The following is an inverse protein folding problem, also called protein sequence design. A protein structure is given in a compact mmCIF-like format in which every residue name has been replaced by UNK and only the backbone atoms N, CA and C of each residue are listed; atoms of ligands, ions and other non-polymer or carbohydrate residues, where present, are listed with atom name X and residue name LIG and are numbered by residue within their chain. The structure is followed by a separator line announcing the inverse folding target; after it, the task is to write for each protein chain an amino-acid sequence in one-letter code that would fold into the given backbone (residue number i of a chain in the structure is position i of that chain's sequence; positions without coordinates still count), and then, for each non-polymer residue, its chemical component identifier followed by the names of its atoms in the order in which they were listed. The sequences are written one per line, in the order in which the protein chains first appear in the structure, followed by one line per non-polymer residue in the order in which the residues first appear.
data_IF_018805928526
#
_entry.id   IF_018805928526
#
_cell.length_a   1.000
_cell.length_b   1.000
_cell.length_c   1.000
_cell.angle_alpha   90.00
_cell.angle_beta   90.00
_cell.angle_gamma   90.00
#
_symmetry.space_group_name_H-M   'P 1'
#
loop_
_entity.id
_entity.type
_entity.pdbx_description
1 polymer ?
#
# COMPACT_ATOMS: atom_id res chain seq x y z
N UNK A 1 -5.90 -33.69 0.95
CA UNK A 1 -5.64 -33.48 2.62
C UNK A 1 -7.58 -33.04 2.93
N UNK A 2 -8.36 -33.48 3.55
CA UNK A 2 -9.53 -33.80 3.66
C UNK A 2 -9.51 -33.47 5.10
N UNK A 3 -10.25 -31.60 5.34
CA UNK A 3 -10.24 -31.17 6.58
C UNK A 3 -11.37 -31.37 7.11
N UNK A 4 -11.98 -32.05 8.49
CA UNK A 4 -13.10 -32.45 8.80
C UNK A 4 -12.90 -30.75 9.91
N UNK A 5 -14.80 -30.56 9.79
CA UNK A 5 -15.20 -29.56 10.64
C UNK A 5 -15.36 -30.13 12.41
N UNK A 6 -15.11 -30.09 13.01
CA UNK A 6 -16.24 -30.06 13.84
C UNK A 6 -15.66 -29.28 15.41
N UNK A 7 -16.32 -27.94 15.77
CA UNK A 7 -17.21 -28.43 17.72
C UNK A 7 -18.17 -26.97 17.20
N UNK A 8 -19.27 -27.18 17.70
CA UNK A 8 -20.09 -26.26 17.91
C UNK A 8 -20.09 -26.48 19.25
N UNK A 9 -20.37 -24.82 19.80
CA UNK A 9 -20.12 -24.27 21.23
C UNK A 9 -21.13 -24.81 21.71
N UNK A 10 -21.31 -25.69 23.15
CA UNK A 10 -22.27 -25.91 23.92
C UNK A 10 -23.22 -24.59 24.79
N UNK A 11 -24.46 -24.71 24.19
CA UNK A 11 -25.14 -23.62 25.10
C UNK A 11 -25.06 -24.10 26.63
N UNK A 12 -24.36 -23.43 26.88
CA UNK A 12 -24.28 -23.89 29.13
C UNK A 12 -25.55 -23.36 29.90
N UNK A 13 -26.36 -24.82 29.70
CA UNK A 13 -28.36 -24.90 30.34
C UNK A 13 -28.06 -24.32 31.86
N UNK A 14 -28.78 -23.57 32.22
CA UNK A 14 -28.74 -22.91 34.24
C UNK A 14 -29.49 -24.66 34.61
N UNK A 15 -29.23 -25.15 35.29
CA UNK A 15 -30.34 -25.02 37.01
C UNK A 15 -29.50 -25.47 38.50
N UNK A 16 -29.56 -24.59 39.45
CA UNK A 16 -30.36 -25.04 40.95
C UNK A 16 -29.92 -25.62 41.43
N UNK A 17 -29.49 -25.04 42.86
CA UNK A 17 -28.99 -25.20 44.33
C UNK A 17 -29.67 -26.35 44.81
N UNK A 18 -28.55 -26.30 45.71
CA UNK A 18 -28.36 -27.49 46.79
C UNK A 18 -27.67 -26.73 48.12
N UNK A 19 -28.01 -26.93 49.30
CA UNK A 19 -27.73 -25.88 50.22
C UNK A 19 -26.97 -26.74 51.45
N UNK A 20 -26.62 -26.04 52.58
CA UNK A 20 -25.58 -26.26 53.62
C UNK A 20 -24.16 -26.76 53.79
N UNK A 21 -23.84 -25.84 54.31
CA UNK A 21 -22.86 -25.72 55.69
C UNK A 21 -22.24 -24.53 56.26
N UNK A 22 -22.39 -23.95 57.42
CA UNK A 22 -22.15 -22.73 57.76
C UNK A 22 -20.35 -22.96 58.09
N UNK A 23 -19.92 -21.79 57.92
CA UNK A 23 -18.81 -20.98 58.13
C UNK A 23 -18.88 -19.37 58.40
N UNK A 24 -18.40 -18.88 59.25
CA UNK A 24 -18.50 -17.84 60.01
C UNK A 24 -17.40 -16.60 59.21
N UNK A 25 -17.96 -15.69 58.55
CA UNK A 25 -16.72 -14.62 57.96
C UNK A 25 -16.71 -14.42 56.53
N UNK A 26 -17.75 -13.20 55.99
CA UNK A 26 -17.55 -12.05 55.44
C UNK A 26 -18.56 -11.35 55.11
N UNK A 27 -18.80 -10.11 56.12
CA UNK A 27 -20.29 -9.93 55.76
C UNK A 27 -19.96 -8.55 54.72
N UNK A 28 -20.93 -8.58 53.75
CA UNK A 28 -20.73 -7.32 52.78
C UNK A 28 -21.62 -6.03 53.36
N UNK A 29 -20.98 -5.25 53.45
CA UNK A 29 -20.83 -3.79 53.41
C UNK A 29 -21.64 -3.32 52.30
N UNK A 30 -23.39 -3.02 52.80
CA UNK A 30 -24.16 -2.41 51.61
C UNK A 30 -23.81 -1.34 51.70
N UNK A 31 -23.19 -0.96 51.02
CA UNK A 31 -23.50 0.94 49.99
C UNK A 31 -24.18 0.50 48.70
N UNK A 32 -24.92 1.45 48.85
CA UNK A 32 -26.22 2.18 48.09
C UNK A 32 -25.69 1.95 46.33
N UNK A 33 -26.81 2.18 45.49
CA UNK A 33 -26.67 1.62 44.43
C UNK A 33 -25.59 2.85 43.49
N UNK A 34 -24.27 2.06 43.51
CA UNK A 34 -22.91 2.51 42.49
C UNK A 34 -23.67 2.88 41.34
N UNK A 35 -23.68 3.94 40.87
CA UNK A 35 -23.90 4.79 39.48
C UNK A 35 -23.31 3.92 38.30
N UNK A 36 -23.59 2.95 37.89
CA UNK A 36 -22.98 2.26 36.91
C UNK A 36 -22.46 3.25 35.69
N UNK A 37 -20.91 3.59 35.85
CA UNK A 37 -20.83 4.50 34.77
C UNK A 37 -21.11 3.96 33.76
N UNK A 38 -21.98 4.92 32.46
CA UNK A 38 -22.26 3.95 31.03
C UNK A 38 -21.19 4.30 30.50
N UNK A 39 -21.28 2.63 29.74
CA UNK A 39 -20.03 2.30 28.86
C UNK A 39 -20.31 2.95 27.46
N UNK A 40 -19.20 4.04 27.69
CA UNK A 40 -19.01 4.67 26.55
C UNK A 40 -19.37 3.95 25.38
N UNK A 41 -20.21 3.93 23.98
CA UNK A 41 -20.71 2.54 23.20
C UNK A 41 -19.43 3.17 22.04
N UNK A 42 -19.03 1.61 22.20
CA UNK A 42 -17.87 1.37 21.16
C UNK A 42 -18.46 1.99 19.55
N UNK A 43 -18.40 3.21 19.47
CA UNK A 43 -18.20 3.07 17.72
C UNK A 43 -17.44 2.07 16.87
N UNK A 44 -19.23 1.32 16.12
CA UNK A 44 -18.52 0.37 14.87
C UNK A 44 -18.16 0.77 14.03
N UNK A 45 -16.32 0.57 13.88
CA UNK A 45 -15.86 0.74 12.35
C UNK A 45 -17.05 0.46 11.24
N UNK A 46 -17.32 1.93 10.51
CA UNK A 46 -18.01 1.43 9.62
C UNK A 46 -17.73 0.58 8.43
N UNK A 47 -18.13 -0.34 7.55
CA UNK A 47 -17.81 -0.86 6.88
C UNK A 47 -17.38 -0.04 5.55
N UNK A 48 -17.49 0.87 5.26
CA UNK A 48 -16.71 1.76 4.44
C UNK A 48 -15.43 2.38 5.25
N UNK A 49 -15.35 2.51 6.35
CA UNK A 49 -14.03 3.18 6.61
C UNK A 49 -13.10 1.80 6.59
N UNK A 50 -13.51 0.69 6.37
CA UNK A 50 -12.63 -0.52 6.51
C UNK A 50 -12.26 -1.07 5.10
N UNK A 51 -13.39 -0.23 3.81
CA UNK A 51 -13.07 -0.29 2.62
C UNK A 51 -11.89 0.33 2.48
N UNK A 52 -12.18 1.94 2.90
CA UNK A 52 -11.02 3.01 2.50
C UNK A 52 -9.73 3.06 2.82
N UNK A 53 -10.00 1.63 4.50
CA UNK A 53 -8.55 1.47 4.99
C UNK A 53 -7.51 0.40 3.70
N UNK A 54 -8.86 -0.31 2.96
CA UNK A 54 -7.99 -1.42 2.38
C UNK A 54 -7.22 -0.50 1.11
N UNK A 55 -7.49 0.40 0.63
CA UNK A 55 -7.28 1.46 -0.35
C UNK A 55 -6.57 2.06 -0.08
N UNK A 56 -5.20 1.89 1.07
CA UNK A 56 -3.66 3.31 1.21
C UNK A 56 -3.32 2.66 1.04
N UNK A 57 -2.76 2.13 0.65
CA UNK A 57 -1.19 1.62 0.37
C UNK A 57 -1.05 0.44 -1.07
N UNK A 58 -0.27 1.17 -1.54
CA UNK A 58 0.20 -0.14 -2.92
C UNK A 58 1.08 -1.22 -2.41
N UNK A 59 1.04 -2.13 -2.36
CA UNK A 59 1.82 -3.16 -2.13
C UNK A 59 3.42 -2.99 -2.54
N UNK A 60 3.92 -2.89 -1.46
CA UNK A 60 5.61 -2.94 -2.51
C UNK A 60 5.96 -3.35 -3.63
N UNK A 61 5.58 -4.94 -4.00
CA UNK A 61 6.30 -5.68 -4.87
C UNK A 61 5.62 -4.76 -6.10
N UNK A 62 3.89 -4.80 -5.92
CA UNK A 62 3.30 -3.76 -7.46
C UNK A 62 3.87 -2.64 -7.58
N UNK A 63 4.05 -1.62 -6.52
CA UNK A 63 5.08 -0.37 -6.83
C UNK A 63 6.66 -0.70 -7.47
N UNK A 64 7.08 -1.80 -6.94
CA UNK A 64 8.59 -2.09 -7.74
C UNK A 64 8.50 -2.59 -9.49
N UNK A 65 7.03 -3.50 -9.47
CA UNK A 65 6.84 -4.33 -10.79
C UNK A 65 6.16 -2.95 -11.33
N UNK A 66 5.55 -2.13 -11.14
CA UNK A 66 5.37 -0.74 -12.16
C UNK A 66 6.49 0.13 -12.37
N UNK A 67 7.24 0.38 -11.69
CA UNK A 67 8.06 1.05 -11.11
C UNK A 67 9.63 0.62 -12.76
N UNK A 68 9.39 -0.95 -12.46
CA UNK A 68 10.96 -1.82 -12.97
C UNK A 68 9.94 -1.74 -14.41
N UNK A 69 8.84 -1.87 -14.86
CA UNK A 69 8.41 -1.81 -16.30
C UNK A 69 8.34 -0.09 -16.75
N UNK A 70 8.42 1.01 -16.06
CA UNK A 70 8.56 2.29 -16.44
C UNK A 70 9.94 2.57 -16.60
N UNK A 71 11.31 2.02 -15.85
CA UNK A 71 11.99 1.68 -16.26
C UNK A 71 12.96 1.09 -17.78
N UNK A 72 11.82 0.25 -17.91
CA UNK A 72 11.81 -0.57 -19.21
C UNK A 72 11.72 0.15 -21.35
N UNK A 73 10.33 0.73 -19.91
CA UNK A 73 9.69 2.12 -21.19
C UNK A 73 10.64 2.66 -21.30
N UNK A 74 12.08 3.42 -20.65
CA UNK A 74 12.38 4.36 -20.55
C UNK A 74 13.81 3.94 -21.35
N UNK A 75 14.16 2.45 -21.00
CA UNK A 75 15.30 2.59 -22.06
C UNK A 75 14.70 2.48 -23.51
N UNK A 76 13.44 1.86 -23.75
CA UNK A 76 13.29 1.46 -25.14
C UNK A 76 12.95 2.95 -26.03
N UNK A 77 12.48 3.76 -25.42
CA UNK A 77 12.79 5.40 -26.01
C UNK A 77 13.98 5.85 -26.32
N UNK A 78 14.84 5.56 -25.33
CA UNK A 78 16.40 6.02 -25.51
C UNK A 78 16.45 5.03 -26.51
N UNK A 79 16.59 3.79 -26.53
CA UNK A 79 17.14 2.75 -28.22
C UNK A 79 16.59 3.54 -28.96
N UNK A 80 15.35 3.51 -29.40
CA UNK A 80 14.63 4.75 -30.50
C UNK A 80 15.09 5.65 -30.88
N UNK A 81 15.47 6.55 -29.74
CA UNK A 81 15.99 7.66 -30.11
C UNK A 81 17.42 7.60 -30.70
N UNK A 82 18.42 6.84 -30.28
CA UNK A 82 19.64 6.58 -30.82
C UNK A 82 19.56 6.37 -32.22
N UNK A 83 18.53 5.05 -32.41
CA UNK A 83 18.16 4.97 -33.88
C UNK A 83 18.12 5.79 -34.78
N UNK A 84 16.92 6.79 -34.42
CA UNK A 84 16.40 7.61 -35.31
C UNK A 84 17.72 8.76 -35.15
N UNK A 85 18.40 8.88 -34.53
CA UNK A 85 19.41 9.70 -34.35
C UNK A 85 20.34 9.38 -35.70
N UNK A 86 21.28 8.06 -35.32
CA UNK A 86 21.62 7.21 -36.65
C UNK A 86 21.54 7.50 -38.36
N UNK A 87 19.72 7.38 -38.18
CA UNK A 87 18.83 7.20 -39.67
C UNK A 87 18.70 8.82 -39.68
N UNK A 88 19.61 9.91 -39.46
CA UNK A 88 19.56 11.37 -39.66
C UNK A 88 17.55 11.33 -39.24
N UNK A 89 16.92 10.65 -39.00
CA UNK A 89 14.94 11.11 -38.56
C UNK A 89 15.14 12.31 -37.54
N UNK A 90 14.06 13.29 -37.97
CA UNK A 90 13.77 14.12 -36.93
C UNK A 90 12.93 13.44 -35.71
N UNK A 91 13.63 14.13 -34.17
CA UNK A 91 13.54 13.43 -32.91
C UNK A 91 12.51 13.89 -32.50
N UNK A 92 11.31 14.83 -33.02
CA UNK A 92 10.71 15.44 -31.89
C UNK A 92 9.70 15.09 -31.45
N UNK A 93 8.97 13.75 -31.87
CA UNK A 93 7.96 12.92 -31.36
C UNK A 93 8.62 12.32 -29.45
N UNK A 94 9.97 11.87 -29.64
CA UNK A 94 10.80 10.74 -28.76
C UNK A 94 10.90 12.00 -27.86
N UNK A 95 11.01 13.37 -27.74
CA UNK A 95 11.27 13.91 -27.00
C UNK A 95 9.93 13.98 -26.13
N UNK A 96 8.90 14.34 -26.88
CA UNK A 96 7.53 13.98 -26.08
C UNK A 96 7.63 12.79 -25.26
N UNK A 97 8.10 11.81 -25.86
CA UNK A 97 7.87 10.37 -24.96
C UNK A 97 8.86 9.91 -24.35
N UNK A 98 10.11 10.68 -24.11
CA UNK A 98 11.23 10.79 -22.84
C UNK A 98 10.30 12.09 -21.58
N UNK A 99 10.01 12.99 -22.23
CA UNK A 99 9.22 13.51 -21.13
C UNK A 99 8.15 13.03 -20.74
N UNK A 100 7.29 11.99 -21.31
CA UNK A 100 6.03 11.13 -20.72
C UNK A 100 6.60 10.14 -19.59
N UNK A 101 7.65 9.21 -20.04
CA UNK A 101 8.44 8.42 -19.16
C UNK A 101 9.06 8.88 -18.25
N UNK A 102 10.14 10.14 -18.53
CA UNK A 102 10.11 10.55 -17.42
C UNK A 102 9.44 10.85 -16.20
N UNK A 103 8.09 11.31 -16.48
CA UNK A 103 6.95 11.64 -15.19
C UNK A 103 6.50 10.25 -14.92
N UNK A 104 6.26 9.90 -13.12
CA UNK A 104 5.49 9.03 -12.49
C UNK A 104 7.09 8.52 -11.84
N UNK A 105 8.17 8.57 -11.83
CA UNK A 105 9.53 8.15 -10.62
C UNK A 105 9.02 7.89 -9.44
N UNK A 106 8.62 7.56 -9.09
CA UNK A 106 8.60 7.16 -7.55
C UNK A 106 9.41 6.00 -6.34
N UNK A 107 10.21 6.18 -5.29
CA UNK A 107 10.28 5.39 -4.44
C UNK A 107 9.69 3.83 -4.80
N UNK A 108 10.83 2.53 -4.87
CA UNK A 108 10.14 1.07 -4.40
C UNK A 108 10.41 0.79 -3.69
N UNK A 109 11.41 1.28 -2.77
CA UNK A 109 11.67 0.67 -1.45
C UNK A 109 13.35 -0.09 -1.30
N UNK A 110 13.24 -0.66 -2.45
CA UNK A 110 14.44 -1.12 -2.94
C UNK A 110 16.02 -0.84 -3.06
N UNK A 111 16.74 -0.12 -2.56
CA UNK A 111 17.67 0.86 -2.84
C UNK A 111 18.41 0.31 -4.26
N UNK A 112 18.87 -0.59 -4.29
CA UNK A 112 19.47 -0.98 -5.36
C UNK A 112 18.73 -0.54 -6.86
N UNK A 113 17.38 -0.96 -6.90
CA UNK A 113 16.24 -0.80 -7.60
C UNK A 113 16.49 0.96 -8.25
N UNK A 114 15.90 1.01 -7.05
CA UNK A 114 16.00 2.70 -7.17
C UNK A 114 17.32 3.89 -7.46
N UNK A 115 18.12 3.41 -6.84
CA UNK A 115 19.34 3.81 -7.46
C UNK A 115 19.69 4.03 -9.45
N UNK A 116 19.28 2.68 -9.56
CA UNK A 116 19.64 2.41 -11.42
C UNK A 116 18.46 3.09 -12.15
N UNK A 117 17.26 3.04 -11.48
CA UNK A 117 16.13 4.01 -11.98
C UNK A 117 16.24 5.35 -11.93
N UNK A 118 17.51 5.98 -11.10
CA UNK A 118 17.33 7.10 -10.82
C UNK A 118 18.68 7.22 -11.95
N UNK A 119 19.89 6.87 -12.33
CA UNK A 119 20.36 6.65 -13.03
C UNK A 119 19.75 6.89 -14.57
N UNK A 120 18.95 5.87 -14.85
CA UNK A 120 18.03 6.11 -15.78
C UNK A 120 17.40 7.17 -16.47
N UNK A 121 16.90 7.99 -15.07
CA UNK A 121 16.17 9.51 -15.38
C UNK A 121 16.87 10.43 -15.85
N UNK A 122 18.04 10.61 -14.96
CA UNK A 122 19.30 11.35 -15.52
C UNK A 122 19.63 11.14 -16.63
N UNK A 123 19.89 10.37 -17.26
CA UNK A 123 20.23 9.94 -18.77
C UNK A 123 19.37 10.18 -19.68
N UNK A 124 17.34 10.14 -19.05
CA UNK A 124 16.27 10.66 -20.03
C UNK A 124 16.29 12.18 -19.89
N UNK A 125 17.46 12.70 -18.78
CA UNK A 125 16.95 14.24 -18.47
C UNK A 125 17.89 14.74 -19.74
N UNK A 126 19.03 14.34 -19.60
CA UNK A 126 20.17 14.94 -20.20
C UNK A 126 19.83 14.50 -21.91
N UNK A 127 19.29 13.60 -22.19
CA UNK A 127 18.97 13.19 -23.52
C UNK A 127 17.58 14.06 -24.26
N UNK A 128 16.61 14.39 -23.01
CA UNK A 128 15.79 15.52 -23.21
C UNK A 128 16.18 17.19 -23.92
N UNK A 129 17.05 17.25 -22.94
CA UNK A 129 17.60 18.44 -22.69
C UNK A 129 18.81 18.59 -24.22
N UNK A 130 19.65 17.75 -24.45
CA UNK A 130 20.43 17.82 -25.73
C UNK A 130 19.18 17.75 -27.05
N UNK A 131 17.77 17.65 -27.08
CA UNK A 131 17.12 17.30 -27.88
C UNK A 131 16.33 18.85 -27.89
N UNK A 132 16.23 19.47 -26.91
CA UNK A 132 15.95 20.87 -26.73
C UNK A 132 17.14 21.62 -27.34
N UNK A 133 18.35 21.36 -27.46
CA UNK A 133 19.14 22.18 -27.91
C UNK A 133 19.16 22.12 -29.64
N UNK A 134 19.01 21.06 -30.26
CA UNK A 134 18.53 20.80 -31.69
C UNK A 134 18.17 21.17 -32.44
N UNK A 135 16.74 20.94 -31.18
CA UNK A 135 15.67 21.78 -32.00
C UNK A 135 15.48 22.66 -31.85
N UNK A 136 16.61 24.00 -31.10
CA UNK A 136 16.38 24.82 -31.16
C UNK A 136 15.56 25.77 -29.92
N UNK A 137 14.96 24.99 -28.85
CA UNK A 137 13.99 25.49 -28.31
C UNK A 137 14.84 26.38 -26.57
N UNK A 138 16.09 26.15 -26.58
CA UNK A 138 16.59 26.75 -25.44
C UNK A 138 17.51 28.00 -25.79
#
# INVERSE_FOLDING_TARGET
MKIETSRGVGAASGSKKAASAAAPGFALAVEGPAKRAASSSVSSVTPLDAILALQSDEPPAQRRGRQAKRGRAALDVLERLEHALVLGHSPASLRVELEHVRRGGEATGEAGLDEVLLEIDIRVAVEAAKLDRLLGRV
#
